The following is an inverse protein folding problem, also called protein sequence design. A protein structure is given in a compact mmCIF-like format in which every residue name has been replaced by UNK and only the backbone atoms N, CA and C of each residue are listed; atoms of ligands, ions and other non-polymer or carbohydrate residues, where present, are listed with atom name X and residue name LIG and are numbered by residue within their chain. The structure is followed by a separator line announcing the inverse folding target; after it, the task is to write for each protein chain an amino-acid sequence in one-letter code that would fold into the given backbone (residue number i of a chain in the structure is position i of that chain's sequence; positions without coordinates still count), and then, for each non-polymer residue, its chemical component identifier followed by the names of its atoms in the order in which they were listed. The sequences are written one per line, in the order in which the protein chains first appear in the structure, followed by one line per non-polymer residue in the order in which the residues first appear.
data_IF_128869018812
#
_entry.id   IF_128869018812
#
_cell.length_a   1.000
_cell.length_b   1.000
_cell.length_c   1.000
_cell.angle_alpha   90.00
_cell.angle_beta   90.00
_cell.angle_gamma   90.00
#
_symmetry.space_group_name_H-M   'P 1'
#
loop_
_entity.id
_entity.type
_entity.pdbx_description
1 polymer ?
#
# COMPACT_ATOMS: atom_id res chain seq x y z
N UNK A 1 3.14 21.56 -2.24
CA UNK A 1 2.44 21.93 -1.19
C UNK A 1 2.20 20.70 -0.24
N UNK A 2 3.00 21.52 0.93
CA UNK A 2 3.17 19.55 2.13
C UNK A 2 1.79 19.45 2.74
N UNK A 3 1.61 17.59 2.56
CA UNK A 3 0.17 17.58 3.62
C UNK A 3 0.68 17.46 5.15
N UNK A 4 -0.60 18.22 5.91
CA UNK A 4 -0.67 18.64 6.92
C UNK A 4 -1.56 18.29 7.91
N UNK A 5 -2.02 17.08 7.41
CA UNK A 5 -2.71 16.08 8.35
C UNK A 5 -4.21 15.84 7.28
N UNK A 6 -4.88 14.94 7.95
CA UNK A 6 -6.77 14.57 7.44
C UNK A 6 -7.45 14.98 8.91
N UNK A 7 -8.51 15.75 8.50
CA UNK A 7 -9.29 16.37 9.14
C UNK A 7 -10.54 15.71 9.51
N UNK A 8 -10.73 14.58 10.23
CA UNK A 8 -11.97 13.50 10.39
C UNK A 8 -12.97 14.37 10.31
N UNK A 9 -13.36 15.29 11.05
CA UNK A 9 -14.54 16.14 11.13
C UNK A 9 -15.48 16.66 9.89
N UNK A 10 -14.29 17.48 9.29
CA UNK A 10 -14.75 17.67 7.71
C UNK A 10 -14.55 16.89 6.67
N UNK A 11 -13.86 15.89 6.93
CA UNK A 11 -13.75 14.55 5.88
C UNK A 11 -12.66 15.34 4.57
N UNK A 12 -12.08 16.42 4.89
CA UNK A 12 -10.98 16.83 4.37
C UNK A 12 -9.23 16.75 4.24
N UNK A 13 -8.24 16.36 3.51
CA UNK A 13 -7.01 16.59 3.42
C UNK A 13 -6.78 17.93 3.28
N UNK A 14 -5.57 18.46 4.06
CA UNK A 14 -4.85 19.27 4.73
C UNK A 14 -3.90 19.69 3.82
N UNK A 15 -3.42 20.63 3.12
CA UNK A 15 -2.13 20.91 2.43
C UNK A 15 -1.72 22.29 2.64
N UNK A 16 -0.36 22.75 3.21
CA UNK A 16 0.21 23.42 3.93
C UNK A 16 1.09 24.06 2.60
N UNK A 17 1.71 25.33 2.90
CA UNK A 17 2.43 26.44 2.31
C UNK A 17 3.74 25.51 2.69
N UNK A 18 4.98 24.52 1.75
CA UNK A 18 6.47 23.97 2.05
C UNK A 18 7.06 24.92 3.28
N UNK A 19 7.39 26.73 2.85
CA UNK A 19 7.81 27.02 3.29
C UNK A 19 7.41 27.27 4.85
N UNK A 20 5.87 27.50 4.79
CA UNK A 20 5.72 27.37 6.60
C UNK A 20 5.99 26.26 7.58
N UNK A 21 5.23 25.06 6.52
CA UNK A 21 5.86 23.99 7.38
C UNK A 21 7.11 22.97 7.24
N UNK A 22 7.71 23.60 6.75
CA UNK A 22 9.55 23.33 6.99
C UNK A 22 10.05 24.62 8.01
N UNK A 23 9.45 25.81 7.94
CA UNK A 23 9.66 26.95 8.62
C UNK A 23 10.98 27.63 7.60
N UNK A 24 10.89 27.41 6.54
CA UNK A 24 11.70 28.19 5.27
C UNK A 24 10.82 29.86 5.00
N UNK A 25 12.31 30.61 4.91
CA UNK A 25 12.00 31.78 4.65
C UNK A 25 11.39 31.85 3.08
N UNK A 26 10.03 32.87 2.99
CA UNK A 26 9.50 32.46 1.61
C UNK A 26 9.33 34.20 1.59
N UNK A 27 10.18 34.65 0.27
CA UNK A 27 10.03 36.47 -0.06
C UNK A 27 8.71 36.26 -0.63
N UNK A 28 7.94 35.58 -1.11
CA UNK A 28 6.22 35.96 -1.55
C UNK A 28 5.38 35.10 -1.30
N UNK A 29 6.09 35.44 0.43
CA UNK A 29 4.39 35.05 1.02
C UNK A 29 2.89 35.96 0.93
N UNK A 30 3.71 37.18 0.71
CA UNK A 30 2.36 38.24 0.64
C UNK A 30 1.52 37.94 -0.45
N UNK A 31 2.30 37.85 -1.48
CA UNK A 31 1.84 37.59 -3.37
C UNK A 31 1.20 36.56 -3.61
N UNK A 32 1.41 35.43 -1.99
CA UNK A 32 1.12 33.79 -2.61
C UNK A 32 -0.39 33.87 -2.31
N UNK A 33 -1.02 33.28 -3.37
CA UNK A 33 -2.23 32.88 -3.89
C UNK A 33 -3.31 32.01 -2.36
N UNK A 34 -2.24 31.49 -2.31
CA UNK A 34 -2.39 29.78 -1.53
C UNK A 34 -2.49 30.46 0.12
N UNK A 35 -1.73 31.55 0.61
CA UNK A 35 -2.16 32.36 1.79
C UNK A 35 -1.72 31.42 3.19
N UNK A 36 -1.30 30.42 3.05
CA UNK A 36 -1.62 29.27 3.98
C UNK A 36 -1.62 27.87 3.96
N UNK A 37 -3.12 27.35 3.52
CA UNK A 37 -3.61 25.82 3.56
C UNK A 37 -4.57 26.13 2.67
N UNK A 38 -4.37 25.02 1.68
CA UNK A 38 -5.73 24.07 0.48
C UNK A 38 -6.15 23.09 1.43
N UNK A 39 -7.38 23.20 1.55
CA UNK A 39 -8.38 21.92 1.80
C UNK A 39 -9.07 21.32 0.52
N UNK A 40 -9.00 19.51 0.25
CA UNK A 40 -9.32 19.26 -0.44
C UNK A 40 -10.64 18.14 0.24
N UNK A 41 -11.67 18.29 -0.30
CA UNK A 41 -13.04 17.41 0.36
C UNK A 41 -13.22 16.35 -0.53
N UNK A 42 -13.26 15.33 0.41
CA UNK A 42 -13.16 13.94 -0.11
C UNK A 42 -14.57 13.55 -0.91
N UNK A 43 -15.44 14.23 -0.85
CA UNK A 43 -16.72 14.02 -1.55
C UNK A 43 -16.53 14.64 -3.02
N UNK A 44 -15.68 15.29 -3.26
CA UNK A 44 -15.18 15.97 -4.94
C UNK A 44 -15.07 14.46 -5.83
N UNK A 45 -13.84 13.38 -4.89
CA UNK A 45 -13.91 11.84 -5.81
C UNK A 45 -12.90 11.15 -5.11
N UNK A 46 -13.96 10.53 -4.44
CA UNK A 46 -13.47 9.27 -3.21
C UNK A 46 -12.46 7.98 -4.09
N UNK A 47 -12.32 8.34 -5.24
CA UNK A 47 -11.15 7.25 -5.80
C UNK A 47 -9.64 7.80 -6.11
N UNK A 48 -9.91 9.28 -5.79
CA UNK A 48 -8.66 9.86 -6.06
C UNK A 48 -8.36 10.74 -5.18
N UNK A 49 -9.13 10.91 -4.16
CA UNK A 49 -9.14 11.29 -2.66
C UNK A 49 -9.36 10.40 -1.75
N UNK A 50 -8.36 9.71 -0.99
CA UNK A 50 -8.58 8.95 -0.22
C UNK A 50 -8.09 9.50 1.39
N UNK A 51 -8.86 8.75 2.16
CA UNK A 51 -8.89 9.74 4.12
C UNK A 51 -7.09 9.38 3.89
N UNK A 52 -6.11 8.25 3.46
CA UNK A 52 -4.93 8.55 3.35
C UNK A 52 -4.07 9.35 1.95
N UNK A 53 -3.36 10.31 3.14
CA UNK A 53 -3.01 11.65 1.39
C UNK A 53 -1.94 10.46 0.62
N UNK A 54 -1.92 10.39 -0.37
CA UNK A 54 -0.93 9.34 -1.34
C UNK A 54 0.61 9.96 -1.49
N UNK A 55 0.69 11.27 -0.59
CA UNK A 55 1.82 12.16 -0.19
C UNK A 55 2.63 11.67 1.16
N UNK A 56 1.69 10.60 1.64
CA UNK A 56 1.64 9.90 3.03
C UNK A 56 3.34 9.29 3.28
N UNK A 57 3.54 9.01 4.04
CA UNK A 57 4.49 7.56 4.27
C UNK A 57 3.74 6.31 4.42
N UNK A 58 2.56 6.49 5.32
CA UNK A 58 1.56 5.41 5.48
C UNK A 58 1.07 5.18 4.03
N UNK A 59 1.14 6.01 3.28
CA UNK A 59 0.58 5.44 1.96
C UNK A 59 1.39 4.64 1.39
N UNK A 60 2.16 5.47 1.05
CA UNK A 60 3.91 4.23 0.47
C UNK A 60 3.56 2.82 1.38
N UNK A 61 3.71 2.75 2.41
CA UNK A 61 3.76 1.15 3.46
C UNK A 61 2.42 0.53 3.06
N UNK A 62 1.46 1.09 2.35
CA UNK A 62 0.25 0.20 2.73
C UNK A 62 0.32 -0.25 0.75
N UNK A 63 0.43 1.05 0.17
CA UNK A 63 0.45 0.53 -1.56
C UNK A 63 1.80 -0.41 -1.68
N UNK A 64 2.78 -0.54 -0.89
CA UNK A 64 4.00 -1.47 -1.01
C UNK A 64 2.99 -2.88 -1.23
N UNK A 65 2.22 -3.30 -0.14
CA UNK A 65 1.26 -4.63 -0.26
C UNK A 65 0.34 -4.97 -1.14
N UNK A 66 0.15 -4.19 -2.38
CA UNK A 66 -0.34 -4.39 -3.51
C UNK A 66 -0.22 -5.34 -4.22
N UNK A 67 1.20 -5.84 -4.42
CA UNK A 67 1.84 -7.49 -4.64
C UNK A 67 1.08 -8.34 -3.88
N UNK A 68 0.89 -7.91 -2.46
CA UNK A 68 -0.01 -9.60 -2.33
C UNK A 68 -1.20 -9.57 -2.25
N UNK A 69 -1.98 -8.31 -2.61
CA UNK A 69 -2.92 -8.55 -3.26
C UNK A 69 -3.08 -8.99 -5.45
N UNK A 70 -2.46 -8.99 -5.85
CA UNK A 70 -2.07 -9.30 -6.72
C UNK A 70 -1.57 -10.98 -7.19
N UNK A 71 -1.13 -10.81 -6.08
CA UNK A 71 -0.52 -12.77 -6.34
C UNK A 71 -1.79 -13.39 -5.50
N UNK A 72 -2.93 -12.76 -4.64
CA UNK A 72 -3.93 -13.71 -4.29
C UNK A 72 -4.93 -13.87 -5.17
N UNK A 73 -4.87 -12.26 -6.17
CA UNK A 73 -5.79 -12.45 -7.44
C UNK A 73 -4.89 -13.17 -8.38
N UNK A 74 -3.87 -13.40 -8.51
CA UNK A 74 -3.72 -14.37 -9.82
C UNK A 74 -3.53 -16.06 -8.90
N UNK A 75 -3.53 -16.04 -7.95
CA UNK A 75 -4.02 -17.68 -7.84
C UNK A 75 -5.53 -17.91 -7.69
N UNK A 76 -6.62 -16.97 -7.52
CA UNK A 76 -7.69 -16.92 -7.83
C UNK A 76 -7.87 -17.36 -9.36
N UNK A 77 -7.60 -15.95 -10.07
CA UNK A 77 -7.47 -16.32 -11.40
C UNK A 77 -7.07 -17.72 -12.17
N UNK A 78 -5.74 -17.82 -11.59
CA UNK A 78 -5.01 -19.35 -12.34
C UNK A 78 -5.68 -20.42 -11.95
N UNK A 79 -5.06 -20.85 -10.43
CA UNK A 79 -5.33 -22.06 -9.68
C UNK A 79 -6.96 -22.19 -9.55
N UNK A 80 -8.13 -21.29 -9.09
CA UNK A 80 -9.26 -21.92 -9.30
C UNK A 80 -10.24 -21.34 -10.34
N UNK A 81 -9.30 -21.15 -11.77
CA UNK A 81 -9.66 -21.30 -12.97
C UNK A 81 -11.17 -20.25 -13.32
N UNK A 82 -11.08 -19.14 -12.32
CA UNK A 82 -12.00 -18.50 -12.50
C UNK A 82 -11.89 -17.46 -13.85
N UNK A 83 -11.39 -17.62 -14.47
CA UNK A 83 -10.96 -17.02 -15.73
C UNK A 83 -11.43 -17.62 -17.12
N UNK A 84 -11.51 -19.38 -16.65
CA UNK A 84 -11.95 -20.31 -17.87
C UNK A 84 -13.69 -20.57 -17.46
N UNK A 85 -14.42 -19.73 -18.61
CA UNK A 85 -15.65 -19.32 -18.39
C UNK A 85 -16.96 -20.91 -18.51
N UNK A 86 -16.70 -21.58 -17.17
CA UNK A 86 -17.54 -22.48 -16.98
C UNK A 86 -19.08 -22.18 -15.77
N UNK A 87 -18.68 -20.76 -15.09
CA UNK A 87 -19.45 -20.33 -14.19
C UNK A 87 -20.46 -19.21 -14.79
N UNK A 88 -21.58 -18.85 -15.12
CA UNK A 88 -22.21 -18.07 -15.75
C UNK A 88 -22.72 -17.43 -14.91
N UNK A 89 -22.85 -17.41 -13.68
CA UNK A 89 -23.85 -16.29 -12.24
C UNK A 89 -22.68 -15.77 -11.45
N UNK A 90 -23.46 -14.27 -11.08
CA UNK A 90 -22.71 -13.71 -10.20
C UNK A 90 -22.14 -14.36 -8.97
N UNK A 91 -23.33 -14.83 -8.61
CA UNK A 91 -23.36 -15.29 -7.24
C UNK A 91 -22.87 -16.91 -7.20
N UNK A 92 -22.72 -17.72 -7.86
CA UNK A 92 -22.21 -18.86 -8.19
C UNK A 92 -20.92 -18.53 -7.89
N UNK A 93 -20.34 -17.43 -8.82
CA UNK A 93 -18.73 -17.31 -9.01
C UNK A 93 -18.08 -16.41 -7.35
N UNK A 94 -19.13 -16.09 -6.94
CA UNK A 94 -19.09 -15.09 -5.36
C UNK A 94 -18.91 -16.21 -4.58
N UNK A 95 -19.53 -17.30 -4.50
CA UNK A 95 -19.53 -18.52 -3.71
C UNK A 95 -18.36 -19.27 -3.89
N UNK A 96 -18.08 -19.62 -4.95
CA UNK A 96 -16.76 -20.41 -5.51
C UNK A 96 -15.38 -19.86 -5.00
N UNK A 97 -15.56 -18.62 -5.21
CA UNK A 97 -14.30 -17.35 -4.73
C UNK A 97 -14.31 -17.53 -3.25
N UNK A 98 -15.43 -17.50 -2.73
CA UNK A 98 -15.45 -17.82 -0.63
C UNK A 98 -14.90 -19.02 -0.27
N UNK A 99 -14.88 -20.13 -0.96
CA UNK A 99 -14.84 -21.61 -0.68
C UNK A 99 -13.08 -21.72 -0.49
N UNK A 100 -12.39 -21.44 -2.44
CA UNK A 100 -11.35 -21.38 -2.42
C UNK A 100 -10.38 -20.37 -1.71
N UNK A 101 -10.59 -19.36 -1.03
CA UNK A 101 -10.14 -18.33 -0.38
C UNK A 101 -9.91 -19.10 1.32
N UNK A 102 -11.38 -19.75 1.78
CA UNK A 102 -11.53 -20.04 2.89
C UNK A 102 -10.42 -21.76 2.67
N UNK A 103 -9.93 -22.60 1.45
CA UNK A 103 -9.66 -23.26 1.90
C UNK A 103 -7.49 -23.20 1.91
N UNK A 104 -7.45 -22.23 0.60
CA UNK A 104 -5.84 -21.34 0.78
C UNK A 104 -5.67 -20.84 2.28
N UNK A 105 -6.83 -20.29 3.04
CA UNK A 105 -6.31 -19.98 4.54
C UNK A 105 -6.40 -21.02 5.42
N UNK A 106 -6.93 -22.18 5.30
CA UNK A 106 -6.83 -23.42 5.88
C UNK A 106 -5.36 -24.46 5.68
N UNK A 107 -4.92 -24.11 4.61
CA UNK A 107 -3.64 -24.84 4.56
C UNK A 107 -2.54 -23.53 5.14
N UNK A 108 -2.36 -22.22 5.28
CA UNK A 108 -1.31 -22.00 6.05
C UNK A 108 -0.96 -21.50 7.69
N UNK A 109 -2.26 -23.07 8.28
CA UNK A 109 -1.60 -23.30 9.40
C UNK A 109 -0.36 -24.46 9.62
N UNK A 110 -0.02 -25.12 8.60
CA UNK A 110 0.69 -26.21 8.26
C UNK A 110 1.98 -25.80 8.82
N UNK A 111 2.82 -26.77 9.60
CA UNK A 111 4.14 -25.97 10.24
C UNK A 111 4.87 -25.88 9.53
N UNK A 112 5.77 -24.92 10.00
CA UNK A 112 6.83 -23.91 9.35
C UNK A 112 8.02 -25.19 9.05
N UNK A 113 7.77 -26.35 8.38
CA UNK A 113 8.88 -27.24 7.53
C UNK A 113 10.47 -26.36 7.84
N UNK A 114 11.36 -26.59 8.81
CA UNK A 114 12.44 -25.92 9.06
C UNK A 114 13.76 -26.69 7.77
N UNK A 115 13.94 -25.96 6.54
CA UNK A 115 14.25 -26.90 5.86
C UNK A 115 16.21 -26.61 5.78
N UNK A 116 16.57 -27.63 6.12
CA UNK A 116 17.61 -27.80 6.37
C UNK A 116 18.73 -28.05 4.69
N UNK A 117 18.64 -26.68 4.78
CA UNK A 117 19.83 -26.24 3.72
C UNK A 117 21.50 -26.39 4.14
N UNK A 118 21.95 -27.20 4.01
CA UNK A 118 23.62 -27.30 3.83
C UNK A 118 24.44 -26.30 3.11
N UNK A 119 24.48 -24.98 3.13
CA UNK A 119 25.06 -24.06 2.37
C UNK A 119 26.70 -23.28 3.67
N UNK A 120 27.95 -23.90 3.35
CA UNK A 120 28.84 -23.39 3.68
C UNK A 120 29.27 -21.83 3.93
N UNK A 121 29.36 -21.31 5.18
CA UNK A 121 29.49 -20.04 5.14
C UNK A 121 30.74 -19.24 3.79
N UNK A 122 30.63 -18.90 3.41
CA UNK A 122 31.32 -18.13 2.44
C UNK A 122 32.06 -17.09 3.41
N UNK A 123 33.39 -17.37 3.01
CA UNK A 123 34.47 -16.50 4.43
C UNK A 123 34.30 -14.88 3.86
N UNK A 124 34.02 -14.41 5.19
CA UNK A 124 34.34 -12.86 4.88
C UNK A 124 35.17 -11.67 4.41
N UNK A 125 35.11 -10.86 3.75
CA UNK A 125 36.17 -10.52 3.25
C UNK A 125 36.89 -9.32 3.61
N UNK A 126 36.88 -9.43 5.24
CA UNK A 126 37.54 -8.36 5.78
C UNK A 126 38.89 -9.04 6.32
N UNK A 127 39.67 -10.31 6.26
CA UNK A 127 40.49 -10.45 7.13
C UNK A 127 41.68 -11.00 5.92
N UNK A 128 42.33 -9.68 5.09
CA UNK A 128 43.91 -10.02 4.77
C UNK A 128 44.55 -8.75 4.73
N UNK A 129 44.76 -7.99 5.53
CA UNK A 129 45.78 -6.46 5.54
C UNK A 129 46.28 -6.86 7.04
N UNK A 130 47.38 -7.57 7.11
CA UNK A 130 48.32 -6.96 8.38
C UNK A 130 49.59 -8.55 7.88
N UNK A 131 50.92 -8.41 8.04
CA UNK A 131 51.55 -9.26 7.56
C UNK A 131 52.51 -9.37 6.18
#
# INVERSE_FOLDING_TARGET
MAYAGFEAERGTLKYRCPARHYGLSCKSVESCAVRGAVRLKLAEDRRVFTPLARSSYAWGRTYAKRTAVERVRSRLNVSFGFRRHFIRGQAENAAACGVGLGRDAGHGLGPHQAGTGGGAPLPCPCRVSAG
#
